data_IF_499311662231
#
_entry.id   IF_499311662231
#
_cell.length_a   1.000
_cell.length_b   1.000
_cell.length_c   1.000
_cell.angle_alpha   90.00
_cell.angle_beta   90.00
_cell.angle_gamma   90.00
#
_symmetry.space_group_name_H-M   'P 1'
#
loop_
_entity.id
_entity.type
_entity.pdbx_description
1 polymer ?
#
# COMPACT_ATOMS: atom_id res chain seq x y z
N UNK A 1 23.34 -6.56 15.66
CA UNK A 1 23.08 -6.66 13.89
C UNK A 1 23.29 -8.63 13.58
N UNK A 2 22.02 -8.70 13.16
CA UNK A 2 21.93 -10.10 12.64
C UNK A 2 23.38 -10.71 11.11
N UNK A 3 23.53 -11.45 10.88
CA UNK A 3 24.80 -11.93 10.37
C UNK A 3 24.48 -11.83 8.96
N UNK A 4 23.02 -12.25 8.59
CA UNK A 4 22.73 -12.10 7.52
C UNK A 4 21.03 -11.13 7.85
N UNK A 5 20.57 -10.66 6.89
CA UNK A 5 19.78 -9.26 7.08
C UNK A 5 18.00 -10.26 6.19
N UNK A 6 18.73 -11.35 5.36
CA UNK A 6 17.44 -12.30 4.71
C UNK A 6 17.14 -13.07 5.53
N UNK A 7 18.09 -13.73 6.11
CA UNK A 7 17.46 -15.26 7.24
C UNK A 7 16.56 -14.79 8.06
N UNK A 8 15.71 -15.83 7.92
CA UNK A 8 14.77 -16.85 8.68
C UNK A 8 13.22 -16.81 8.00
N UNK A 9 12.16 -17.19 9.14
CA UNK A 9 11.05 -17.65 8.46
C UNK A 9 10.33 -16.82 9.22
N UNK A 10 9.30 -15.88 8.60
CA UNK A 10 7.98 -14.56 8.77
C UNK A 10 6.63 -15.99 8.89
N UNK A 11 6.67 -16.19 10.04
CA UNK A 11 5.00 -16.80 10.49
C UNK A 11 3.96 -15.44 11.08
N UNK A 12 2.84 -15.66 10.46
CA UNK A 12 1.69 -14.51 11.13
C UNK A 12 0.52 -15.65 11.06
N UNK A 13 -0.08 -15.58 12.40
CA UNK A 13 -1.02 -16.43 12.54
C UNK A 13 -1.78 -15.02 13.40
N UNK A 14 -3.29 -15.49 12.80
CA UNK A 14 -4.13 -14.91 13.64
C UNK A 14 -5.48 -15.44 13.62
N UNK A 15 -6.44 -15.05 13.97
CA UNK A 15 -7.49 -15.85 14.08
C UNK A 15 -8.55 -16.32 13.14
N UNK A 16 -8.04 -15.38 11.66
CA UNK A 16 -9.02 -15.05 10.63
C UNK A 16 -7.75 -16.14 9.11
N UNK A 17 -6.89 -15.50 9.69
CA UNK A 17 -5.97 -16.72 8.57
C UNK A 17 -4.10 -16.93 9.22
N UNK A 18 -3.61 -17.85 8.50
CA UNK A 18 -2.68 -18.01 8.74
C UNK A 18 -1.51 -18.31 7.51
N UNK A 19 -0.02 -17.52 8.01
CA UNK A 19 0.76 -17.84 6.31
C UNK A 19 1.91 -17.58 7.40
N UNK A 20 3.12 -18.30 5.93
CA UNK A 20 4.26 -18.36 6.28
C UNK A 20 5.00 -17.92 5.09
N UNK A 21 6.63 -17.55 5.20
CA UNK A 21 7.09 -17.32 4.21
C UNK A 21 8.66 -17.35 4.22
N UNK A 22 9.78 -16.97 3.98
CA UNK A 22 11.02 -17.02 4.04
C UNK A 22 11.05 -15.64 3.77
N UNK A 23 12.15 -14.85 4.85
CA UNK A 23 12.57 -13.73 4.93
C UNK A 23 12.97 -12.90 3.65
N UNK A 24 13.67 -13.98 2.60
CA UNK A 24 14.40 -13.92 1.82
C UNK A 24 13.68 -13.04 0.42
N UNK A 25 12.56 -14.00 1.02
CA UNK A 25 10.92 -14.07 -0.91
C UNK A 25 10.31 -12.23 -0.39
N UNK A 26 10.87 -12.09 0.81
CA UNK A 26 10.08 -10.21 0.85
C UNK A 26 10.69 -9.10 0.47
N UNK A 27 10.22 -9.03 -1.11
CA UNK A 27 10.63 -7.96 -2.26
C UNK A 27 10.42 -6.23 -1.76
N UNK A 28 10.76 -5.26 -2.72
CA UNK A 28 10.31 -4.12 -2.48
C UNK A 28 8.41 -4.31 -3.22
N UNK A 29 8.47 -5.09 -3.81
CA UNK A 29 7.06 -5.26 -4.38
C UNK A 29 6.01 -5.69 -3.45
N UNK A 30 4.54 -5.50 -3.37
CA UNK A 30 3.89 -5.89 -2.55
C UNK A 30 3.50 -7.46 -2.77
N UNK A 31 3.27 -7.90 -1.21
CA UNK A 31 2.85 -9.02 -1.81
C UNK A 31 1.41 -8.81 -0.71
N UNK A 32 0.68 -9.19 -1.58
CA UNK A 32 -0.69 -9.20 -0.93
C UNK A 32 -1.31 -10.40 -0.47
N UNK A 33 -1.79 -10.53 0.85
CA UNK A 33 -2.62 -12.04 1.16
C UNK A 33 -3.81 -11.61 1.77
N UNK A 34 -4.84 -11.88 0.83
CA UNK A 34 -5.92 -12.17 1.46
C UNK A 34 -6.42 -12.70 2.30
N UNK A 35 -7.30 -11.95 3.17
CA UNK A 35 -7.58 -12.53 4.53
C UNK A 35 -8.95 -12.90 4.20
N UNK A 36 -9.88 -13.10 3.53
CA UNK A 36 -10.90 -13.40 3.00
C UNK A 36 -12.34 -12.53 3.87
N UNK A 37 -12.01 -11.26 4.47
CA UNK A 37 -12.68 -10.47 4.68
C UNK A 37 -13.74 -9.61 4.04
N UNK A 38 -14.70 -9.13 4.57
CA UNK A 38 -15.01 -7.75 3.67
C UNK A 38 -14.02 -6.92 3.36
N UNK A 39 -14.70 -6.30 2.69
CA UNK A 39 -14.23 -4.15 2.31
C UNK A 39 -12.81 -4.57 1.86
N UNK A 40 -12.42 -5.92 1.24
CA UNK A 40 -11.31 -6.02 0.27
C UNK A 40 -10.07 -6.25 1.83
N UNK A 41 -10.36 -6.56 2.86
CA UNK A 41 -9.28 -6.74 4.33
C UNK A 41 -8.49 -8.03 3.59
N UNK A 42 -7.12 -7.14 3.97
CA UNK A 42 -6.23 -7.75 3.18
C UNK A 42 -4.62 -7.22 3.73
N UNK A 43 -3.45 -8.13 3.93
CA UNK A 43 -2.00 -7.64 4.47
C UNK A 43 -1.32 -7.59 3.43
N UNK A 44 -0.57 -6.71 3.31
CA UNK A 44 0.14 -5.79 2.39
C UNK A 44 1.52 -6.06 3.22
N UNK A 45 2.56 -7.17 2.98
CA UNK A 45 3.98 -7.38 3.03
C UNK A 45 4.95 -6.93 1.82
N UNK A 46 6.23 -5.97 2.58
CA UNK A 46 6.90 -5.51 1.10
C UNK A 46 7.81 -5.24 1.87
N UNK A 47 9.63 -4.81 1.60
CA UNK A 47 10.73 -4.82 1.94
C UNK A 47 10.70 -3.18 1.83
N UNK A 48 10.98 -2.58 2.88
CA UNK A 48 11.71 -1.15 3.29
C UNK A 48 12.79 -0.72 2.25
N UNK A 49 13.42 0.29 1.44
CA UNK A 49 14.65 0.36 1.19
C UNK A 49 15.66 0.21 2.80
N UNK A 50 16.67 0.18 2.50
CA UNK A 50 18.00 0.20 3.76
C UNK A 50 17.76 2.00 3.93
N UNK A 51 18.08 2.47 2.80
CA UNK A 51 18.05 4.18 2.79
C UNK A 51 16.72 4.53 1.52
N UNK A 52 16.18 5.49 2.15
CA UNK A 52 15.11 6.00 1.12
C UNK A 52 15.62 7.73 1.19
N UNK A 53 16.04 8.29 -0.26
CA UNK A 53 16.27 9.46 -0.24
C UNK A 53 15.45 10.51 -0.71
N UNK A 54 14.07 9.79 -1.05
CA UNK A 54 12.75 10.98 -1.78
C UNK A 54 12.28 11.46 -0.68
N UNK A 55 12.35 12.34 -1.03
CA UNK A 55 11.18 12.89 -0.02
C UNK A 55 10.16 13.45 -0.31
N UNK A 56 9.93 14.06 -2.15
CA UNK A 56 8.73 14.60 -3.14
C UNK A 56 8.16 13.36 -3.98
N UNK A 57 7.36 13.56 -3.98
CA UNK A 57 6.29 12.65 -5.50
C UNK A 57 5.74 13.24 -5.85
N UNK A 58 5.65 13.70 -7.94
CA UNK A 58 4.48 14.42 -8.51
C UNK A 58 3.93 13.54 -9.48
N UNK A 59 2.93 13.47 -9.49
CA UNK A 59 2.24 12.74 -10.74
C UNK A 59 0.63 13.66 -11.45
N UNK A 60 0.69 13.38 -12.55
CA UNK A 60 -0.39 13.60 -13.34
C UNK A 60 -0.97 12.64 -14.23
N UNK A 61 -2.18 12.61 -14.10
CA UNK A 61 -3.00 12.15 -14.59
C UNK A 61 -4.38 12.45 -15.31
N UNK A 62 -4.52 12.17 -16.48
CA UNK A 62 -5.55 12.82 -17.14
C UNK A 62 -7.08 12.02 -16.51
N UNK A 63 -7.99 12.47 -15.93
CA UNK A 63 -9.35 12.24 -15.18
C UNK A 63 -10.85 12.12 -16.09
N UNK A 64 -11.51 11.00 -16.75
CA UNK A 64 -12.43 11.62 -17.27
C UNK A 64 -13.57 11.95 -16.61
N UNK A 65 -14.64 13.13 -16.90
CA UNK A 65 -15.43 13.98 -16.39
C UNK A 65 -16.57 13.14 -16.51
N UNK A 66 -17.49 13.14 -15.49
CA UNK A 66 -19.10 12.88 -16.01
C UNK A 66 -19.70 14.27 -16.22
N UNK A 67 -19.87 14.89 -16.96
CA UNK A 67 -21.33 15.71 -17.91
C UNK A 67 -22.41 15.80 -16.58
N UNK A 68 -22.72 16.92 -16.13
CA UNK A 68 -24.03 17.14 -15.90
C UNK A 68 -24.03 16.95 -14.12
N UNK A 69 -23.07 16.52 -13.52
CA UNK A 69 -22.95 16.18 -12.13
C UNK A 69 -21.73 16.61 -11.47
N UNK A 70 -21.96 16.52 -10.45
CA UNK A 70 -20.75 17.19 -8.95
C UNK A 70 -19.29 15.78 -9.51
N UNK A 71 -18.39 16.12 -9.78
CA UNK A 71 -17.26 14.88 -10.33
C UNK A 71 -16.13 15.60 -8.74
N UNK A 72 -16.62 14.69 -7.61
CA UNK A 72 -15.68 14.74 -6.17
C UNK A 72 -14.08 13.89 -7.01
N UNK A 73 -13.54 14.70 -7.07
CA UNK A 73 -11.74 14.37 -7.14
C UNK A 73 -11.35 14.43 -5.50
N UNK A 74 -10.62 13.21 -5.51
CA UNK A 74 -9.43 13.83 -4.18
C UNK A 74 -8.30 12.71 -4.40
N UNK A 75 -7.16 12.81 -3.77
CA UNK A 75 -6.00 12.35 -3.90
C UNK A 75 -5.93 11.26 -2.70
N UNK A 76 -5.49 9.70 -2.47
CA UNK A 76 -5.32 9.53 -1.43
C UNK A 76 -3.64 8.83 -1.54
N UNK A 77 -3.42 9.44 -0.97
CA UNK A 77 -1.33 8.88 -0.89
C UNK A 77 -0.78 7.89 0.46
N UNK A 78 -0.76 6.77 -0.17
CA UNK A 78 -0.28 5.77 0.76
C UNK A 78 1.56 5.83 1.27
N UNK A 79 1.47 6.37 1.92
CA UNK A 79 3.31 6.45 2.63
C UNK A 79 4.27 5.08 2.73
N UNK A 80 4.89 5.40 2.58
CA UNK A 80 6.00 4.01 2.41
C UNK A 80 5.62 3.35 4.11
N UNK A 81 5.63 3.56 5.31
CA UNK A 81 4.86 2.56 6.52
C UNK A 81 3.94 2.19 6.25
N UNK A 82 2.80 2.43 5.21
CA UNK A 82 1.55 2.35 5.23
C UNK A 82 0.35 3.42 5.25
N UNK A 83 0.98 4.40 6.18
CA UNK A 83 0.09 5.39 6.26
C UNK A 83 -0.86 6.19 5.25
N UNK A 84 -2.14 6.16 5.19
CA UNK A 84 -2.66 7.17 4.50
C UNK A 84 -2.97 8.68 4.55
N UNK A 85 -2.35 9.39 3.60
CA UNK A 85 -2.61 10.75 3.58
C UNK A 85 -4.30 11.22 2.56
N UNK A 86 -5.27 11.76 2.58
CA UNK A 86 -5.73 12.63 1.78
C UNK A 86 -5.94 13.95 1.61
N UNK A 87 -6.20 14.30 0.33
CA UNK A 87 -6.95 15.44 0.30
C UNK A 87 -8.10 15.39 0.47
N UNK A 88 -8.76 16.81 1.00
CA UNK A 88 -10.06 17.42 0.94
C UNK A 88 -10.44 16.69 -0.80
N UNK A 89 -11.98 16.45 -0.74
CA UNK A 89 -12.43 16.50 -2.10
C UNK A 89 -12.39 18.20 -2.78
N UNK A 90 -11.90 17.85 -4.07
CA UNK A 90 -12.40 19.01 -4.88
C UNK A 90 -13.56 18.57 -5.86
N UNK A 91 -14.45 19.45 -6.45
CA UNK A 91 -15.85 19.13 -6.73
C UNK A 91 -15.51 19.99 -8.58
N UNK A 92 -15.97 19.35 -9.22
CA UNK A 92 -15.60 19.91 -10.50
C UNK A 92 -16.82 19.56 -11.78
N UNK A 93 -17.55 20.61 -11.49
CA UNK A 93 -18.79 20.80 -12.59
C UNK A 93 -18.33 20.32 -14.26
N UNK A 94 -18.88 19.63 -14.99
CA UNK A 94 -18.61 19.56 -16.72
C UNK A 94 -19.99 19.82 -17.56
#
# INVERSE_FOLDING_TARGET
LLADPTAGHLQIRTPFFETGMDVADIGLEDRVIGTGGGIKRQIRLFRLPEHNTTMNASLSRRIELRDDVDNALYVCVTLEDGHLVWSSPTYVMR
#
